data_IF_272078566517
#
_entry.id   IF_272078566517
#
_cell.length_a   1.000
_cell.length_b   1.000
_cell.length_c   1.000
_cell.angle_alpha   90.00
_cell.angle_beta   90.00
_cell.angle_gamma   90.00
#
_symmetry.space_group_name_H-M   'P 1'
#
loop_
_entity.id
_entity.type
_entity.pdbx_description
1 polymer ?
#
# COMPACT_ATOMS: atom_id res chain seq x y z
N UNK A 1 15.93 -11.99 5.25
CA UNK A 1 14.76 -12.53 4.28
C UNK A 1 14.50 -10.83 3.53
N UNK A 2 15.19 -10.12 2.58
CA UNK A 2 15.30 -8.74 1.83
C UNK A 2 15.37 -9.03 0.81
N UNK A 3 15.08 -8.41 -0.17
CA UNK A 3 14.95 -8.82 -2.05
C UNK A 3 14.54 -10.21 -2.73
N UNK A 4 13.46 -11.11 -1.70
CA UNK A 4 13.47 -12.36 -3.01
C UNK A 4 11.93 -12.55 -2.68
N UNK A 5 11.46 -12.08 -1.79
CA UNK A 5 10.33 -12.47 -1.54
C UNK A 5 9.25 -10.95 -1.92
N UNK A 6 8.20 -11.71 -2.47
CA UNK A 6 6.86 -10.51 -3.67
C UNK A 6 5.70 -10.16 -2.64
N UNK A 7 5.09 -9.30 -2.47
CA UNK A 7 3.52 -9.41 -2.28
C UNK A 7 2.86 -9.73 -3.00
N UNK A 8 2.36 -10.79 -3.16
CA UNK A 8 1.19 -11.21 -4.42
C UNK A 8 -0.50 -10.73 -4.16
N UNK A 9 -0.44 -10.48 -2.94
CA UNK A 9 -2.07 -10.26 -3.08
C UNK A 9 -1.94 -9.79 -1.37
N UNK A 10 -3.53 -9.20 -1.18
CA UNK A 10 -3.91 -8.75 0.37
C UNK A 10 -5.30 -9.71 1.18
N UNK A 11 -4.62 -10.23 2.19
CA UNK A 11 -5.39 -10.87 3.11
C UNK A 11 -7.09 -9.56 3.20
N UNK A 12 -8.07 -9.97 2.57
CA UNK A 12 -9.46 -9.48 2.80
C UNK A 12 -10.17 -10.39 4.42
N UNK A 13 -10.47 -9.49 4.77
CA UNK A 13 -11.05 -10.55 6.61
C UNK A 13 -12.18 -8.68 6.70
N UNK A 14 -13.44 -9.28 7.74
CA UNK A 14 -14.36 -8.32 7.98
C UNK A 14 -13.51 -7.76 9.10
N UNK A 15 -14.08 -6.26 8.80
CA UNK A 15 -14.19 -5.24 9.46
C UNK A 15 -14.32 -5.32 11.06
N UNK A 16 -13.26 -5.19 12.21
CA UNK A 16 -13.66 -5.34 13.61
C UNK A 16 -14.43 -4.26 14.16
N UNK A 17 -14.16 -2.89 13.34
CA UNK A 17 -14.73 -1.41 13.65
C UNK A 17 -16.24 -1.56 12.71
N UNK A 18 -16.53 -2.34 11.74
CA UNK A 18 -17.26 -2.69 11.06
C UNK A 18 -17.78 -3.77 10.39
N UNK A 19 -18.88 -4.28 10.97
CA UNK A 19 -18.92 -5.97 10.73
C UNK A 19 -19.52 -5.64 9.62
N UNK A 20 -19.90 -4.74 9.02
CA UNK A 20 -20.89 -4.59 7.79
C UNK A 20 -19.61 -4.63 6.51
N UNK A 21 -18.21 -4.33 6.91
CA UNK A 21 -17.26 -3.07 6.26
C UNK A 21 -16.04 -4.89 6.13
N UNK A 22 -15.13 -4.35 5.06
CA UNK A 22 -13.92 -5.34 5.11
C UNK A 22 -12.61 -4.45 5.59
N UNK A 23 -11.24 -5.19 5.70
CA UNK A 23 -10.03 -4.57 6.42
C UNK A 23 -8.90 -5.68 5.08
N UNK A 24 -8.08 -4.45 4.99
CA UNK A 24 -7.08 -5.20 4.91
C UNK A 24 -6.61 -5.95 6.14
N UNK A 25 -5.78 -7.58 6.44
CA UNK A 25 -5.44 -8.04 7.23
C UNK A 25 -4.22 -9.04 7.35
N UNK A 26 -3.55 -8.92 6.39
CA UNK A 26 -2.32 -8.87 6.00
C UNK A 26 -1.57 -8.89 4.44
N UNK A 27 -0.70 -9.94 4.33
CA UNK A 27 -0.44 -9.91 2.96
C UNK A 27 -0.15 -11.38 2.71
N UNK A 28 -0.51 -11.68 1.38
CA UNK A 28 -0.02 -12.79 0.34
C UNK A 28 1.13 -12.99 0.00
N UNK A 29 2.41 -13.63 0.15
CA UNK A 29 3.44 -13.72 0.04
C UNK A 29 3.65 -14.91 -0.73
N UNK A 30 4.99 -14.88 -1.72
CA UNK A 30 5.57 -15.26 -2.62
C UNK A 30 7.06 -15.53 -2.50
N UNK A 31 7.91 -16.24 -2.86
CA UNK A 31 9.15 -16.01 -4.04
C UNK A 31 9.54 -15.25 -4.65
N UNK A 32 10.10 -13.87 -4.68
CA UNK A 32 9.81 -13.01 -6.38
C UNK A 32 10.10 -13.77 -7.57
N UNK A 33 11.00 -14.51 -7.58
CA UNK A 33 10.95 -15.84 -9.06
C UNK A 33 9.63 -16.40 -8.98
N UNK A 34 9.32 -17.31 -7.71
CA UNK A 34 7.89 -18.04 -8.68
C UNK A 34 7.01 -16.88 -8.91
N UNK A 35 6.75 -15.74 -8.17
CA UNK A 35 5.79 -14.84 -9.26
C UNK A 35 5.98 -14.24 -10.38
N UNK A 36 7.68 -14.16 -10.91
CA UNK A 36 7.86 -13.52 -12.17
C UNK A 36 7.43 -14.61 -13.10
N UNK A 37 7.28 -16.25 -12.71
CA UNK A 37 7.45 -17.37 -13.48
C UNK A 37 5.84 -18.21 -13.00
N UNK A 38 4.80 -17.82 -12.94
CA UNK A 38 3.91 -18.64 -12.83
C UNK A 38 3.15 -19.33 -13.85
N UNK A 39 3.68 -18.66 -14.86
CA UNK A 39 3.38 -19.70 -16.32
C UNK A 39 4.48 -20.80 -17.27
N UNK A 40 5.29 -20.95 -16.39
CA UNK A 40 6.50 -21.41 -16.67
C UNK A 40 6.97 -22.87 -15.66
N UNK A 41 5.79 -22.87 -14.72
CA UNK A 41 6.01 -24.16 -13.93
C UNK A 41 4.47 -24.56 -13.23
N UNK A 42 4.31 -25.66 -12.95
CA UNK A 42 2.89 -25.80 -12.11
C UNK A 42 2.70 -25.03 -11.26
N UNK A 43 1.55 -24.90 -10.68
CA UNK A 43 0.74 -24.14 -9.78
C UNK A 43 1.73 -23.83 -8.04
N UNK A 44 2.37 -23.14 -7.82
CA UNK A 44 2.92 -22.15 -6.59
C UNK A 44 1.91 -22.23 -6.02
N UNK A 45 1.70 -22.93 -5.06
CA UNK A 45 0.42 -21.84 -3.61
C UNK A 45 1.33 -20.89 -2.86
N UNK A 46 1.43 -19.79 -2.48
CA UNK A 46 2.03 -18.68 -1.78
C UNK A 46 1.80 -19.24 -0.15
N UNK A 47 2.24 -18.20 0.31
CA UNK A 47 2.41 -18.48 1.96
C UNK A 47 1.70 -16.75 2.22
N UNK A 48 1.36 -17.22 3.75
CA UNK A 48 0.99 -15.99 4.25
C UNK A 48 1.29 -15.55 5.53
N UNK A 49 0.91 -14.03 5.75
CA UNK A 49 1.62 -13.45 6.34
C UNK A 49 0.35 -11.93 7.14
N UNK A 50 0.03 -12.41 8.45
CA UNK A 50 -1.05 -11.91 9.08
C UNK A 50 -0.89 -10.33 9.73
N UNK A 51 -1.46 -9.32 9.27
CA UNK A 51 -0.63 -8.39 10.00
C UNK A 51 -2.51 -7.72 10.80
N UNK A 52 -2.47 -6.69 11.65
CA UNK A 52 -3.25 -5.61 11.98
C UNK A 52 -3.46 -4.62 11.17
N UNK A 53 -2.16 -4.18 10.59
CA UNK A 53 -1.88 -3.22 9.77
C UNK A 53 -1.07 -3.34 8.50
N UNK A 54 -1.30 -3.28 7.32
CA UNK A 54 -0.20 -3.57 6.43
C UNK A 54 0.12 -1.97 5.84
N UNK A 55 1.20 -1.98 5.52
CA UNK A 55 2.15 -0.30 5.46
C UNK A 55 2.39 -0.94 3.99
N UNK A 56 2.32 -0.22 2.94
CA UNK A 56 2.54 -0.36 1.66
C UNK A 56 3.37 0.90 1.71
N UNK A 57 4.98 0.29 0.61
CA UNK A 57 5.62 1.31 0.27
C UNK A 57 6.37 0.69 -1.42
N UNK A 58 5.56 0.40 -1.98
CA UNK A 58 5.71 -0.67 -2.95
C UNK A 58 6.10 0.35 -4.37
N UNK A 59 6.81 1.44 -4.03
CA UNK A 59 7.00 2.87 -4.92
C UNK A 59 5.56 2.38 -6.21
N UNK A 60 6.29 3.99 -7.48
CA UNK A 60 5.38 3.84 -8.15
C UNK A 60 4.91 2.29 -9.06
N UNK A 61 4.29 3.16 -10.15
CA UNK A 61 3.89 1.52 -11.46
C UNK A 61 5.18 1.31 -11.86
N UNK A 62 5.04 -0.33 -11.76
CA UNK A 62 5.77 -0.92 -12.16
C UNK A 62 5.67 -3.09 -12.39
N UNK A 63 6.59 -3.91 -12.28
CA UNK A 63 6.36 -5.27 -12.40
C UNK A 63 5.60 -5.67 -11.08
N UNK A 64 6.41 -5.02 -9.54
CA UNK A 64 5.96 -4.70 -8.58
C UNK A 64 5.55 -3.97 -8.01
N UNK A 65 5.42 -2.42 -8.34
CA UNK A 65 5.07 -1.14 -8.01
C UNK A 65 3.79 -1.08 -8.18
N UNK A 66 3.59 0.09 -6.96
CA UNK A 66 2.18 -0.11 -6.79
C UNK A 66 1.11 -0.93 -6.77
N UNK A 67 1.66 -2.11 -5.76
CA UNK A 67 1.03 -3.52 -5.77
C UNK A 67 -0.38 -3.21 -5.15
N UNK A 68 -0.35 -2.74 -3.82
CA UNK A 68 -1.47 -3.00 -3.25
C UNK A 68 -2.55 -1.79 -3.91
N UNK A 69 -2.51 -0.62 -4.02
CA UNK A 69 -3.82 0.11 -4.44
C UNK A 69 -3.87 -0.44 -5.98
N UNK A 70 -3.16 -0.50 -7.11
CA UNK A 70 -3.59 -1.80 -8.22
C UNK A 70 -4.46 -2.98 -7.40
N UNK A 71 -4.18 -3.53 -6.36
CA UNK A 71 -4.71 -5.00 -6.25
C UNK A 71 -6.31 -4.75 -5.57
N UNK A 72 -6.84 -3.75 -5.04
CA UNK A 72 -7.54 -2.90 -4.18
C UNK A 72 -8.34 -2.65 -5.91
N UNK A 73 -7.94 -2.11 -6.74
CA UNK A 73 -8.49 -1.45 -8.13
C UNK A 73 -9.03 -2.86 -8.88
N UNK A 74 -8.24 -3.92 -8.84
CA UNK A 74 -8.77 -5.17 -9.21
C UNK A 74 -9.66 -6.07 -8.30
N UNK A 75 -9.65 -5.51 -6.95
CA UNK A 75 -10.88 -6.57 -6.08
C UNK A 75 -11.76 -5.60 -6.11
N UNK A 76 -12.13 -4.49 -7.00
CA UNK A 76 -13.16 -3.84 -6.66
C UNK A 76 -13.70 -3.23 -5.11
N UNK A 77 -12.60 -2.70 -4.48
CA UNK A 77 -12.70 -2.39 -3.24
C UNK A 77 -12.48 -0.63 -3.44
N UNK A 78 -11.82 -0.01 -4.72
CA UNK A 78 -11.78 1.06 -5.03
C UNK A 78 -12.08 1.10 -6.47
N UNK A 79 -12.65 2.55 -6.73
CA UNK A 79 -12.51 2.60 -8.34
C UNK A 79 -11.87 2.85 -9.46
N UNK A 80 -10.56 3.29 -9.23
CA UNK A 80 -9.61 3.44 -10.60
C UNK A 80 -8.31 4.09 -9.57
N UNK A 81 -7.04 3.97 -10.43
CA UNK A 81 -5.95 4.94 -9.92
C UNK A 81 -6.35 6.13 -10.50
N UNK A 82 -5.53 6.97 -9.83
CA UNK A 82 -5.27 8.66 -10.29
C UNK A 82 -3.98 9.01 -11.52
N UNK A 83 -3.36 7.75 -11.32
CA UNK A 83 -1.80 7.64 -12.63
C UNK A 83 -1.15 8.42 -12.00
N UNK A 84 -0.04 7.63 -11.55
CA UNK A 84 1.00 9.29 -11.47
C UNK A 84 1.21 10.04 -12.66
N UNK A 85 1.60 11.57 -12.62
CA UNK A 85 2.01 12.37 -13.56
C UNK A 85 3.21 12.65 -13.43
N UNK A 86 3.16 13.53 -14.70
CA UNK A 86 4.56 14.32 -14.97
C UNK A 86 5.29 15.01 -14.05
N UNK A 87 7.01 15.10 -13.86
CA UNK A 87 8.10 15.68 -13.20
C UNK A 87 7.57 17.41 -12.50
N UNK A 88 7.20 17.50 -11.65
CA UNK A 88 7.11 18.73 -10.93
C UNK A 88 7.29 18.56 -9.48
N UNK A 89 9.29 18.73 -8.75
CA UNK A 89 9.52 18.52 -8.11
C UNK A 89 8.99 19.22 -6.32
N UNK A 90 8.32 20.89 -6.95
CA UNK A 90 7.97 21.15 -6.26
C UNK A 90 6.44 21.08 -5.28
N UNK A 91 5.30 20.30 -6.60
CA UNK A 91 4.79 19.98 -6.29
C UNK A 91 4.30 18.96 -5.63
N UNK A 92 5.15 17.91 -5.83
CA UNK A 92 5.09 16.16 -5.65
C UNK A 92 5.17 15.85 -3.81
N UNK A 93 6.27 16.84 -3.85
CA UNK A 93 6.82 16.74 -2.23
C UNK A 93 6.37 16.24 -1.68
N UNK A 94 5.38 17.83 -1.31
CA UNK A 94 4.53 18.02 -0.56
C UNK A 94 3.15 17.18 -0.33
N UNK A 95 2.85 17.38 -1.91
CA UNK A 95 1.51 16.29 -1.91
C UNK A 95 1.62 14.82 -1.70
N UNK A 96 3.12 14.49 -1.60
CA UNK A 96 2.92 13.11 -1.09
C UNK A 96 3.38 12.68 0.08
N UNK A 97 3.29 14.00 0.94
CA UNK A 97 3.62 13.88 2.03
C UNK A 97 2.41 13.77 2.87
N UNK A 98 1.57 14.71 2.20
CA UNK A 98 0.30 15.66 2.74
C UNK A 98 -0.62 14.45 2.40
N UNK A 99 -0.72 13.41 1.59
CA UNK A 99 -1.18 12.88 0.94
C UNK A 99 -1.70 11.37 1.61
N UNK A 100 -0.22 10.94 2.70
CA UNK A 100 0.53 10.02 3.44
C UNK A 100 -0.67 10.21 4.27
N UNK A 101 -1.38 8.62 4.49
CA UNK A 101 -2.90 8.30 5.22
C UNK A 101 -3.11 7.28 6.08
N UNK A 102 -3.27 7.04 7.38
CA UNK A 102 -3.61 6.06 7.69
C UNK A 102 -4.71 5.50 7.65
N UNK A 103 -5.21 4.48 8.47
CA UNK A 103 -6.62 4.03 8.14
C UNK A 103 -7.62 4.66 8.89
N UNK A 104 -8.78 4.67 8.83
CA UNK A 104 -9.84 4.89 9.64
C UNK A 104 -9.87 6.96 9.81
N UNK A 105 -8.79 7.57 8.87
CA UNK A 105 -8.40 8.77 9.22
C UNK A 105 -9.44 9.61 7.80
N UNK A 106 -9.81 10.79 7.52
CA UNK A 106 -10.54 11.45 6.37
C UNK A 106 -9.67 10.94 5.75
N UNK A 107 -10.50 10.49 4.27
CA UNK A 107 -9.66 10.40 3.40
C UNK A 107 -8.37 9.19 2.93
N UNK A 108 -9.20 8.01 4.06
CA UNK A 108 -8.22 6.89 4.10
C UNK A 108 -7.94 6.17 3.14
N UNK A 109 -7.26 5.20 2.76
CA UNK A 109 -7.10 4.37 1.13
C UNK A 109 -8.09 3.24 0.97
N UNK A 110 -7.92 2.59 2.48
CA UNK A 110 -8.53 0.92 2.97
C UNK A 110 -8.40 1.26 3.85
N UNK A 111 -9.80 0.33 4.71
CA UNK A 111 -9.52 0.07 6.24
C UNK A 111 -8.49 -0.94 6.42
N UNK A 112 -7.14 -0.97 7.11
CA UNK A 112 -6.41 -2.26 7.82
C UNK A 112 -4.93 -1.46 6.85
N UNK A 113 -5.00 -0.99 5.76
CA UNK A 113 -3.73 -0.52 4.86
C UNK A 113 -3.44 0.77 5.03
N UNK A 114 -2.10 1.49 5.25
CA UNK A 114 -1.60 2.81 5.18
C UNK A 114 -0.82 2.49 3.91
N UNK A 115 -0.76 3.50 2.97
CA UNK A 115 0.10 3.59 1.96
C UNK A 115 0.71 4.95 2.14
N UNK A 116 2.05 5.07 1.33
CA UNK A 116 2.70 5.97 1.60
C UNK A 116 4.31 5.85 0.09
N UNK A 117 4.98 7.24 0.26
CA UNK A 117 5.81 6.95 -0.79
C UNK A 117 5.43 7.72 -1.94
N UNK A 118 5.62 7.00 -3.01
CA UNK A 118 5.42 7.64 -4.75
C UNK A 118 4.19 6.70 -4.96
N UNK A 119 3.86 5.37 -4.32
CA UNK A 119 2.98 4.33 -4.55
C UNK A 119 1.69 5.39 -4.32
N UNK A 120 1.46 6.50 -3.54
CA UNK A 120 0.54 7.41 -3.59
C UNK A 120 0.63 7.90 -4.92
N UNK A 121 0.96 8.66 -5.10
CA UNK A 121 1.16 9.47 -6.76
C UNK A 121 0.07 8.29 -7.38
N UNK A 122 0.51 7.15 -7.87
CA UNK A 122 -0.71 6.15 -8.65
C UNK A 122 -2.01 6.67 -8.14
N UNK A 123 -2.45 6.10 -6.69
CA UNK A 123 -3.36 6.24 -6.29
C UNK A 123 -4.28 7.54 -6.34
N UNK A 124 -3.48 8.94 -6.21
CA UNK A 124 -4.55 10.02 -6.51
C UNK A 124 -4.43 11.05 -7.10
N UNK A 125 -3.06 10.35 -8.54
CA UNK A 125 -2.65 11.29 -9.43
C UNK A 125 -1.96 12.75 -9.29
N UNK A 126 -0.88 11.90 -8.39
CA UNK A 126 0.12 13.45 -8.25
C UNK A 126 1.30 13.54 -8.91
N UNK A 127 1.95 14.72 -9.09
CA UNK A 127 3.01 14.72 -10.03
C UNK A 127 4.26 13.59 -9.03
N UNK A 128 5.38 13.33 -9.82
CA UNK A 128 6.73 12.93 -10.06
C UNK A 128 7.89 13.73 -9.21
N UNK A 129 8.45 13.37 -8.02
CA UNK A 129 9.78 14.47 -7.66
C UNK A 129 11.00 13.79 -8.50
N UNK A 130 10.77 12.74 -8.97
CA UNK A 130 12.39 12.16 -9.82
C UNK A 130 13.41 12.43 -8.38
N UNK A 131 14.88 12.88 -9.07
CA UNK A 131 16.04 12.56 -7.62
C UNK A 131 15.85 13.09 -6.36
N UNK A 132 15.14 13.50 -5.68
CA UNK A 132 15.00 14.05 -4.51
C UNK A 132 14.02 13.21 -3.70
N UNK A 133 14.52 12.95 -2.51
CA UNK A 133 14.33 12.37 -1.06
C UNK A 133 13.51 12.38 -0.51
N UNK A 134 13.10 13.99 0.29
CA UNK A 134 12.77 14.42 1.19
C UNK A 134 11.58 14.35 1.57
N UNK A 135 10.95 14.27 0.72
CA UNK A 135 9.08 13.25 1.03
C UNK A 135 9.48 11.94 1.25
N UNK A 136 9.89 10.95 0.58
CA UNK A 136 10.13 9.47 0.87
C UNK A 136 10.22 9.20 2.67
N UNK A 137 11.24 10.12 3.29
CA UNK A 137 11.25 10.28 4.48
C UNK A 137 10.31 10.43 5.02
N UNK A 138 10.24 11.57 5.06
CA UNK A 138 8.88 12.28 5.88
C UNK A 138 7.39 11.79 5.68
N UNK A 139 7.27 11.08 4.31
CA UNK A 139 6.18 10.52 4.68
C UNK A 139 6.00 9.15 4.89
N UNK A 140 7.70 8.05 4.85
CA UNK A 140 7.77 7.23 5.99
C UNK A 140 7.81 7.52 7.62
N UNK A 141 7.88 8.70 8.36
CA UNK A 141 7.87 9.46 9.23
C UNK A 141 6.07 9.74 9.29
N UNK A 142 5.51 10.02 8.66
CA UNK A 142 4.27 10.07 8.96
C UNK A 142 3.38 9.10 9.24
N UNK A 143 3.76 8.11 8.05
CA UNK A 143 3.07 6.22 8.02
C UNK A 143 2.89 5.91 9.67
N UNK A 144 4.73 6.06 9.93
CA UNK A 144 4.61 5.39 11.13
C UNK A 144 3.72 5.87 12.45
N UNK A 145 3.36 7.25 12.34
CA UNK A 145 2.35 7.88 13.09
C UNK A 145 0.96 7.70 13.06
N UNK A 146 0.94 7.56 12.12
CA UNK A 146 -0.59 6.69 11.47
C UNK A 146 -0.94 5.64 11.92
N UNK A 147 0.36 4.42 12.05
CA UNK A 147 0.47 3.26 12.06
C UNK A 147 0.28 3.27 13.77
N UNK A 148 1.06 4.01 14.47
CA UNK A 148 0.75 3.98 16.29
C UNK A 148 -0.77 4.77 16.80
N UNK A 149 -1.32 5.27 16.26
CA UNK A 149 -2.54 5.81 16.11
C UNK A 149 -4.22 4.86 16.14
N UNK A 150 -3.58 4.17 14.78
CA UNK A 150 -4.41 2.66 14.51
C UNK A 150 -4.34 1.53 15.71
N UNK A 151 -2.81 1.43 16.01
CA UNK A 151 -2.78 0.55 16.73
C UNK A 151 -3.16 0.79 18.15
N UNK A 152 -2.90 1.66 18.30
CA UNK A 152 -3.89 2.00 19.85
C UNK A 152 -5.00 2.05 19.85
N UNK A 153 -5.85 2.59 18.72
CA UNK A 153 -7.07 1.89 18.41
C UNK A 153 -8.00 0.80 18.68
N UNK A 154 -7.25 0.05 17.91
CA UNK A 154 -7.13 -1.89 18.01
C UNK A 154 -7.20 -1.98 19.62
N UNK A 155 -6.08 -1.60 20.29
CA UNK A 155 -5.85 -2.37 21.76
C UNK A 155 -7.45 -1.92 22.28
N UNK A 156 -8.16 -1.04 22.00
CA UNK A 156 -9.36 -0.42 22.79
C UNK A 156 -10.82 -1.04 22.63
N UNK A 157 -10.70 -2.46 21.86
CA UNK A 157 -11.66 -2.87 21.36
C UNK A 157 -11.38 -4.40 21.66
#
# INVERSE_FOLDING_TARGET
>A
MFNATAAEDLIIRTDALNPSGKRIGGVVTNWTLVSLNHNHQSCMDPSTVTAPIVCSFAGHDGPFGAASVKRLVSSGLINKLGDMRALDMNLAEDAVVNATRGTYARGQVYPGLIVGGVELAELDGHPRMGPTFGAMLASGTKAAHEALKVLASLKNC
#
